data_IF_978096942453
#
_entry.id   IF_978096942453
#
_cell.length_a   1.000
_cell.length_b   1.000
_cell.length_c   1.000
_cell.angle_alpha   90.00
_cell.angle_beta   90.00
_cell.angle_gamma   90.00
#
_symmetry.space_group_name_H-M   'P 1'
#
loop_
_entity.id
_entity.type
_entity.pdbx_description
1 polymer ?
#
# COMPACT_ATOMS: atom_id res chain seq x y z
N UNK A 1 -16.84 -6.03 19.88
CA UNK A 1 -16.95 -6.20 18.21
C UNK A 1 -16.55 -7.03 18.00
N UNK A 2 -16.57 -7.68 16.96
CA UNK A 2 -15.74 -9.31 16.47
C UNK A 2 -15.69 -8.59 14.57
N UNK A 3 -14.67 -9.12 14.28
CA UNK A 3 -14.71 -8.74 12.58
C UNK A 3 -13.83 -9.53 12.01
N UNK A 4 -14.52 -9.88 10.93
CA UNK A 4 -13.50 -11.38 9.75
C UNK A 4 -13.29 -10.15 8.87
N UNK A 5 -11.53 -10.30 8.91
CA UNK A 5 -10.75 -9.39 8.37
C UNK A 5 -10.42 -10.46 7.08
N UNK A 6 -10.39 -10.25 5.67
CA UNK A 6 -10.02 -11.07 4.58
C UNK A 6 -8.94 -10.76 4.05
N UNK A 7 -7.58 -11.23 3.74
CA UNK A 7 -6.45 -10.62 3.06
C UNK A 7 -6.04 -12.38 2.56
N UNK A 8 -5.16 -11.83 1.41
CA UNK A 8 -4.29 -12.73 0.52
C UNK A 8 -3.29 -12.71 0.97
N UNK A 9 -2.84 -11.62 1.22
CA UNK A 9 -1.23 -11.54 2.52
C UNK A 9 -1.71 -11.13 4.13
N UNK A 10 -1.24 -11.99 4.47
CA UNK A 10 -0.26 -11.74 5.79
C UNK A 10 0.53 -12.56 6.74
N UNK A 11 1.55 -12.11 7.48
CA UNK A 11 2.52 -12.55 7.84
C UNK A 11 2.50 -13.96 8.51
N UNK A 12 3.46 -14.83 8.05
CA UNK A 12 4.90 -14.53 7.03
C UNK A 12 4.93 -14.51 5.78
N UNK A 13 3.44 -14.70 5.07
CA UNK A 13 3.95 -14.48 3.65
C UNK A 13 3.13 -13.53 3.27
N UNK A 14 4.02 -12.38 2.96
CA UNK A 14 4.06 -11.53 2.11
C UNK A 14 4.54 -11.12 1.13
N UNK A 15 3.64 -10.47 0.13
CA UNK A 15 4.18 -10.10 -1.08
C UNK A 15 4.96 -8.26 -1.36
N UNK A 16 3.88 -7.64 -0.38
CA UNK A 16 4.19 -6.34 -0.24
C UNK A 16 3.50 -5.59 0.48
N UNK A 17 3.24 -4.08 0.59
CA UNK A 17 2.84 -2.95 1.31
C UNK A 17 1.57 -3.22 1.92
N UNK A 18 0.76 -4.21 0.84
CA UNK A 18 -0.72 -4.93 1.79
C UNK A 18 -0.55 -5.64 2.98
N UNK A 19 0.35 -6.93 3.11
CA UNK A 19 -0.23 -7.59 4.08
C UNK A 19 1.41 -6.57 5.26
N UNK A 20 1.74 -5.81 5.12
CA UNK A 20 2.33 -4.94 6.34
C UNK A 20 1.24 -4.51 7.06
N UNK A 21 -0.01 -3.70 6.16
CA UNK A 21 -1.07 -2.54 6.04
C UNK A 21 -2.14 -3.74 7.04
N UNK A 22 -2.34 -4.95 6.44
CA UNK A 22 -3.39 -5.55 7.03
C UNK A 22 -2.90 -6.17 8.59
N UNK A 23 -1.70 -6.55 8.57
CA UNK A 23 -1.09 -6.65 10.06
C UNK A 23 -0.97 -5.34 10.87
N UNK A 24 -0.54 -4.35 10.59
CA UNK A 24 -0.74 -3.10 11.51
C UNK A 24 -2.48 -2.59 11.75
N UNK A 25 -2.83 -2.84 11.14
CA UNK A 25 -4.00 -2.55 11.25
C UNK A 25 -5.27 -3.08 12.42
N UNK A 26 -4.72 -4.73 12.31
CA UNK A 26 -5.35 -6.05 12.90
C UNK A 26 -4.82 -5.77 14.53
N UNK A 27 -3.54 -5.68 14.75
CA UNK A 27 -2.85 -5.25 15.85
C UNK A 27 -3.39 -3.82 16.40
N UNK A 28 -3.61 -3.49 15.94
CA UNK A 28 -3.93 -1.78 16.61
C UNK A 28 -5.48 -1.97 16.46
N UNK A 29 -6.12 -2.69 15.65
CA UNK A 29 -7.44 -2.84 16.31
C UNK A 29 -7.82 -3.58 18.01
N UNK A 30 -6.81 -4.77 17.43
CA UNK A 30 -6.82 -5.31 18.81
C UNK A 30 -6.58 -4.82 20.30
N UNK A 31 -6.00 -3.53 19.98
CA UNK A 31 -5.52 -2.65 20.70
C UNK A 31 -6.11 -1.57 21.24
N UNK A 32 -7.29 -1.26 19.84
CA UNK A 32 -8.50 -0.28 20.40
C UNK A 32 -9.81 -1.36 20.75
N UNK A 33 -10.03 -2.97 21.37
CA UNK A 33 -10.95 -3.19 21.63
C UNK A 33 -11.34 -4.19 20.45
N UNK A 34 -11.22 -4.49 19.46
CA UNK A 34 -11.81 -4.58 18.68
C UNK A 34 -11.15 -6.52 18.57
N UNK A 35 -11.83 -7.42 18.38
CA UNK A 35 -11.66 -9.14 17.99
C UNK A 35 -11.74 -9.17 17.00
N UNK A 36 -10.35 -9.06 16.36
CA UNK A 36 -9.88 -9.64 14.88
C UNK A 36 -9.65 -10.93 14.52
N UNK A 37 -10.40 -11.48 13.72
CA UNK A 37 -9.76 -12.84 12.99
C UNK A 37 -9.68 -12.50 11.63
N UNK A 38 -8.40 -12.97 11.08
CA UNK A 38 -7.78 -13.00 10.27
C UNK A 38 -7.63 -13.98 9.14
N UNK A 39 -8.59 -14.02 8.18
CA UNK A 39 -8.55 -15.04 7.26
C UNK A 39 -7.69 -14.97 6.29
N UNK A 40 -6.64 -15.74 5.78
CA UNK A 40 -5.70 -15.78 4.68
C UNK A 40 -5.11 -16.87 4.10
N UNK A 41 -4.28 -16.93 2.85
CA UNK A 41 -3.56 -17.65 2.76
C UNK A 41 -2.62 -18.60 3.66
N UNK A 42 -2.54 -19.42 3.83
CA UNK A 42 -1.49 -20.23 4.17
C UNK A 42 -0.15 -20.30 3.38
N UNK A 43 1.18 -20.95 3.84
CA UNK A 43 2.47 -21.14 2.99
C UNK A 43 2.93 -22.15 3.83
N UNK A 44 4.16 -23.01 3.30
CA UNK A 44 4.58 -24.71 3.72
C UNK A 44 4.03 -24.93 4.90
N UNK A 45 4.93 -25.25 6.20
CA UNK A 45 4.51 -25.47 7.44
C UNK A 45 3.58 -24.59 8.00
N UNK A 46 2.74 -23.49 8.03
CA UNK A 46 2.52 -22.54 8.94
C UNK A 46 1.54 -23.15 9.63
N UNK A 47 1.30 -22.84 10.83
CA UNK A 47 -0.23 -23.37 11.34
C UNK A 47 -1.78 -22.82 10.90
N UNK A 48 -2.40 -23.81 10.79
CA UNK A 48 -3.95 -23.18 10.02
C UNK A 48 -4.47 -22.45 10.68
N UNK A 49 -4.48 -22.28 12.35
CA UNK A 49 -4.44 -21.56 13.17
C UNK A 49 -3.40 -21.13 13.96
N UNK A 50 -4.10 -19.54 14.08
CA UNK A 50 -2.66 -19.18 15.52
C UNK A 50 -3.06 -17.66 15.95
N UNK A 51 -2.71 -17.89 17.08
CA UNK A 51 -2.75 -16.49 18.02
C UNK A 51 -1.69 -15.61 17.22
N UNK A 52 -1.36 -14.45 17.18
CA UNK A 52 -0.67 -13.48 16.28
C UNK A 52 -0.82 -12.30 17.55
N UNK A 53 0.02 -11.61 18.55
CA UNK A 53 -0.13 -10.32 18.95
C UNK A 53 -1.86 -9.71 19.30
N UNK A 54 -2.47 -10.98 19.75
CA UNK A 54 -3.88 -10.96 20.04
C UNK A 54 -4.95 -11.10 18.56
N UNK A 55 -4.13 -11.21 17.59
CA UNK A 55 -4.86 -11.01 16.24
C UNK A 55 -5.51 -13.13 15.91
N UNK A 56 -6.45 -12.84 15.67
CA UNK A 56 -6.98 -14.63 15.18
C UNK A 56 -6.52 -14.62 13.81
N UNK A 57 -5.44 -15.56 13.53
CA UNK A 57 -5.42 -15.88 12.42
C UNK A 57 -5.65 -17.06 11.55
N UNK A 58 -6.49 -17.64 10.97
CA UNK A 58 -6.76 -18.34 10.05
C UNK A 58 -6.45 -18.42 8.67
N UNK A 59 -5.88 -19.66 8.39
CA UNK A 59 -4.93 -20.06 7.02
C UNK A 59 -5.91 -21.06 5.86
N UNK A 60 -6.27 -20.95 5.04
CA UNK A 60 -6.34 -21.91 3.59
C UNK A 60 -4.81 -22.21 3.60
N UNK A 61 -5.11 -24.07 2.65
CA UNK A 61 -4.18 -24.16 2.45
C UNK A 61 -3.78 -23.36 0.98
N UNK A 62 -2.78 -22.90 0.79
CA UNK A 62 -2.14 -22.49 -0.43
C UNK A 62 -1.90 -23.61 -1.29
N UNK A 63 -2.85 -23.69 -2.43
CA UNK A 63 -1.85 -24.83 -3.58
C UNK A 63 -0.47 -23.97 -4.58
N UNK A 64 -0.31 -24.86 -5.62
CA UNK A 64 1.55 -23.85 -6.14
C UNK A 64 1.10 -22.73 -6.27
N UNK A 65 1.92 -22.22 -5.91
CA UNK A 65 1.86 -20.57 -6.66
C UNK A 65 1.89 -20.49 -8.11
N UNK A 66 1.19 -20.02 -9.09
CA UNK A 66 1.31 -19.74 -10.31
C UNK A 66 2.36 -19.63 -10.65
N UNK A 67 2.76 -19.62 -12.25
CA UNK A 67 4.23 -19.09 -13.02
C UNK A 67 3.65 -18.29 -13.97
N UNK A 68 2.40 -18.20 -14.39
CA UNK A 68 1.57 -16.75 -15.44
C UNK A 68 0.16 -16.47 -14.99
N UNK A 69 0.50 -15.32 -15.65
CA UNK A 69 -1.09 -14.57 -15.06
C UNK A 69 -2.23 -14.88 -15.03
N UNK A 70 -3.14 -16.05 -16.29
CA UNK A 70 -4.15 -16.86 -16.50
C UNK A 70 -4.40 -18.16 -15.41
N UNK A 71 -2.69 -18.57 -15.13
CA UNK A 71 -2.77 -19.60 -14.03
C UNK A 71 -3.11 -18.79 -12.77
N UNK A 72 -2.75 -17.59 -12.47
CA UNK A 72 -3.02 -16.26 -10.75
C UNK A 72 -4.14 -16.39 -11.03
N UNK A 73 -5.11 -16.05 -12.31
CA UNK A 73 -6.55 -15.35 -11.65
C UNK A 73 -7.30 -17.25 -11.55
N UNK A 74 -7.50 -17.83 -12.01
CA UNK A 74 -7.19 -19.24 -11.47
C UNK A 74 -7.16 -20.12 -10.14
N UNK A 75 -5.77 -19.45 -9.90
CA UNK A 75 -5.84 -19.65 -9.18
C UNK A 75 -6.00 -18.83 -7.63
N UNK A 76 -6.73 -17.82 -7.82
CA UNK A 76 -7.27 -16.57 -6.87
C UNK A 76 -9.01 -17.13 -6.65
N UNK A 77 -9.35 -17.66 -7.80
CA UNK A 77 -11.10 -18.26 -8.46
C UNK A 77 -10.59 -19.26 -7.02
N UNK A 78 -9.59 -20.85 -7.04
CA UNK A 78 -9.15 -21.73 -6.03
C UNK A 78 -9.24 -21.24 -4.51
N UNK A 79 -8.28 -20.24 -4.49
CA UNK A 79 -8.22 -19.76 -3.08
C UNK A 79 -9.30 -18.83 -2.85
N UNK A 80 -10.25 -18.49 -3.24
CA UNK A 80 -11.69 -17.84 -3.00
C UNK A 80 -12.51 -19.27 -2.18
N UNK A 81 -12.71 -19.70 -2.91
CA UNK A 81 -13.43 -20.88 -2.55
C UNK A 81 -13.14 -21.87 -1.46
N UNK A 82 -12.14 -21.99 -1.11
CA UNK A 82 -11.18 -22.50 0.19
C UNK A 82 -11.37 -21.24 0.87
N UNK A 83 -11.25 -19.75 0.98
CA UNK A 83 -11.57 -19.11 1.83
C UNK A 83 -13.18 -19.18 2.29
N UNK A 84 -14.01 -19.35 1.44
CA UNK A 84 -15.34 -19.18 1.58
C UNK A 84 -15.76 -19.95 2.51
N UNK A 85 -15.49 -21.62 2.07
CA UNK A 85 -15.42 -22.78 3.36
C UNK A 85 -14.97 -22.48 4.41
N UNK A 86 -13.72 -22.19 5.14
CA UNK A 86 -13.10 -22.25 6.02
C UNK A 86 -13.98 -20.79 6.99
N UNK A 87 -14.12 -19.56 5.64
CA UNK A 87 -14.70 -18.43 6.52
C UNK A 87 -16.28 -19.06 6.92
N UNK A 88 -16.85 -19.85 6.26
CA UNK A 88 -18.87 -20.36 6.68
C UNK A 88 -18.48 -21.12 7.96
N UNK A 89 -17.34 -22.08 8.04
CA UNK A 89 -17.11 -23.20 9.15
C UNK A 89 -16.98 -21.76 10.79
N UNK A 90 -15.86 -20.99 10.40
CA UNK A 90 -15.62 -19.55 11.41
C UNK A 90 -17.02 -19.17 11.77
N UNK A 91 -17.99 -18.67 10.71
CA UNK A 91 -19.34 -18.43 10.99
C UNK A 91 -20.47 -19.23 11.50
N UNK A 92 -20.09 -20.40 12.04
CA UNK A 92 -21.02 -21.31 12.71
C UNK A 92 -20.47 -21.27 14.28
N UNK A 93 -18.89 -21.12 14.11
CA UNK A 93 -18.10 -21.00 15.71
C UNK A 93 -18.44 -19.92 16.17
N UNK A 94 -18.00 -18.79 15.70
CA UNK A 94 -18.28 -17.11 15.93
C UNK A 94 -19.34 -16.23 15.28
N UNK A 95 -19.78 -15.45 15.97
CA UNK A 95 -20.47 -14.44 15.38
C UNK A 95 -19.67 -12.88 15.40
N UNK A 96 -20.02 -13.52 14.14
CA UNK A 96 -19.22 -11.79 13.54
C UNK A 96 -20.24 -10.28 13.36
N UNK A 97 -19.38 -9.09 13.45
CA UNK A 97 -20.19 -7.99 13.55
C UNK A 97 -19.77 -7.44 11.83
N UNK A 98 -19.11 -7.61 10.82
CA UNK A 98 -18.58 -7.09 9.83
C UNK A 98 -17.57 -8.15 9.44
N UNK A 99 -17.72 -8.05 7.91
CA UNK A 99 -16.64 -8.87 6.77
C UNK A 99 -15.72 -7.62 5.98
N UNK A 100 -14.42 -7.44 6.69
CA UNK A 100 -13.40 -6.61 5.91
C UNK A 100 -12.85 -7.12 4.84
N UNK A 101 -12.63 -6.33 3.52
CA UNK A 101 -11.58 -7.50 2.62
C UNK A 101 -10.77 -6.25 1.95
N UNK A 102 -9.42 -6.74 1.59
CA UNK A 102 -8.43 -6.04 1.13
C UNK A 102 -8.29 -5.96 -0.38
N UNK A 103 -8.64 -5.80 -0.99
CA UNK A 103 -8.34 -5.65 -2.71
C UNK A 103 -9.22 -6.78 -3.60
N UNK A 104 -9.18 -6.52 -4.77
CA UNK A 104 -10.01 -7.48 -5.62
C UNK A 104 -9.97 -8.66 -5.25
N UNK A 105 -8.66 -9.23 -4.49
CA UNK A 105 -7.78 -11.09 -4.86
C UNK A 105 -9.26 -11.78 -3.76
N UNK A 106 -9.42 -11.06 -2.90
CA UNK A 106 -10.70 -11.95 -1.56
C UNK A 106 -11.87 -11.73 -2.07
N UNK A 107 -12.54 -10.73 -2.73
CA UNK A 107 -13.87 -9.96 -3.08
C UNK A 107 -14.48 -11.18 -3.50
N UNK A 108 -14.60 -12.51 -4.10
CA UNK A 108 -14.88 -13.33 -4.24
C UNK A 108 -15.86 -13.79 -2.76
N UNK A 109 -14.78 -14.31 -2.10
CA UNK A 109 -15.07 -15.03 -0.92
C UNK A 109 -15.42 -13.83 0.63
N UNK A 110 -15.08 -12.79 0.31
CA UNK A 110 -15.79 -11.82 1.12
C UNK A 110 -17.12 -11.39 0.71
N UNK A 111 -17.97 -11.60 -0.20
CA UNK A 111 -19.32 -11.15 -0.52
C UNK A 111 -19.90 -12.36 -0.33
N UNK A 112 -19.71 -13.62 -0.51
CA UNK A 112 -20.08 -14.58 -0.26
C UNK A 112 -20.35 -15.04 1.20
N UNK A 113 -19.37 -14.73 1.89
CA UNK A 113 -19.23 -14.90 3.30
C UNK A 113 -20.21 -13.85 3.72
N UNK A 114 -19.98 -12.52 3.24
CA UNK A 114 -21.28 -11.11 3.62
C UNK A 114 -22.20 -11.60 4.21
N UNK A 115 -22.71 -12.12 2.40
CA UNK A 115 -24.15 -12.70 2.52
C UNK A 115 -24.84 -13.96 3.74
N UNK A 116 -24.02 -14.87 3.42
CA UNK A 116 -24.37 -16.49 4.67
C UNK A 116 -24.02 -15.74 5.60
N UNK A 117 -23.24 -14.77 6.30
CA UNK A 117 -23.53 -14.38 7.54
C UNK A 117 -24.32 -12.89 7.84
N UNK A 118 -25.48 -12.86 7.12
CA UNK A 118 -26.24 -11.67 6.51
C UNK A 118 -25.09 -10.49 7.44
N UNK A 119 -23.98 -10.52 7.54
CA UNK A 119 -23.52 -8.60 7.70
C UNK A 119 -22.85 -7.72 6.65
N UNK A 120 -22.46 -6.58 7.44
CA UNK A 120 -21.82 -5.81 6.15
C UNK A 120 -20.63 -6.21 5.60
N UNK A 121 -20.32 -6.17 4.13
CA UNK A 121 -19.27 -5.87 3.34
C UNK A 121 -18.47 -4.46 3.78
N UNK A 122 -17.57 -4.28 4.04
CA UNK A 122 -16.29 -3.29 3.95
C UNK A 122 -15.17 -3.64 3.12
N UNK A 123 -14.78 -2.65 1.77
CA UNK A 123 -14.20 -3.36 1.58
C UNK A 123 -12.22 -2.41 1.04
N UNK A 124 -11.58 -2.66 1.48
CA UNK A 124 -10.23 -1.45 1.19
C UNK A 124 -9.42 -1.54 -0.08
N UNK A 125 -9.83 -0.82 -0.68
CA UNK A 125 -8.95 -0.80 -2.01
C UNK A 125 -7.87 0.29 -2.23
N UNK A 126 -6.36 -0.95 -2.37
CA UNK A 126 -5.34 -0.03 -1.85
C UNK A 126 -4.53 0.51 -3.46
N UNK A 127 -5.01 -0.65 -4.67
CA UNK A 127 -4.32 0.23 -5.79
C UNK A 127 -5.67 -0.46 -6.93
N UNK A 128 -5.82 -0.05 -8.35
CA UNK A 128 -6.42 -0.80 -9.18
C UNK A 128 -5.69 -0.94 -10.65
N UNK A 129 -6.38 -1.75 -11.05
CA UNK A 129 -5.71 -2.90 -12.26
C UNK A 129 -5.39 -1.58 -13.55
N UNK A 130 -6.99 -0.78 -13.39
CA UNK A 130 -6.43 0.74 -14.49
C UNK A 130 -5.64 1.22 -14.00
N UNK A 131 -5.23 2.02 -12.85
CA UNK A 131 -4.07 3.14 -12.61
C UNK A 131 -3.23 2.25 -12.75
N UNK A 132 -2.29 0.99 -12.12
CA UNK A 132 -1.39 0.51 -12.68
C UNK A 132 -1.22 0.33 -14.16
N UNK A 133 -2.03 0.09 -14.72
CA UNK A 133 -2.01 -0.10 -16.22
C UNK A 133 -1.93 1.20 -17.38
N UNK A 134 -2.26 2.15 -16.33
CA UNK A 134 -2.70 3.60 -17.21
C UNK A 134 -3.78 3.51 -17.77
N UNK A 135 -5.09 3.08 -17.62
CA UNK A 135 -6.09 3.09 -18.52
C UNK A 135 -6.19 1.52 -19.62
N UNK A 136 -5.08 1.01 -19.71
CA UNK A 136 -5.26 0.35 -20.41
C UNK A 136 -5.71 -1.38 -20.15
N UNK A 137 -6.94 -1.31 -19.76
CA UNK A 137 -7.32 -2.84 -19.05
C UNK A 137 -8.72 -3.48 -20.03
N UNK A 138 -8.30 -3.33 -21.29
CA UNK A 138 -9.54 -3.84 -22.31
C UNK A 138 -9.22 -5.04 -22.75
N UNK A 139 -7.71 -5.81 -22.75
CA UNK A 139 -6.98 -7.10 -23.00
C UNK A 139 -7.61 -7.91 -21.59
N UNK A 140 -7.56 -9.68 -21.40
CA UNK A 140 -7.08 -10.10 -20.59
C UNK A 140 -6.01 -10.77 -20.17
N UNK A 141 -5.33 -10.73 -18.89
CA UNK A 141 -6.47 -10.75 -17.82
C UNK A 141 -6.47 -10.03 -17.28
N UNK A 142 -6.31 -8.62 -17.64
CA UNK A 142 -6.77 -7.18 -16.60
C UNK A 142 -7.84 -6.47 -16.84
N UNK A 143 -8.40 -7.06 -17.80
CA UNK A 143 -9.79 -6.62 -18.16
C UNK A 143 -10.91 -7.37 -17.50
N UNK A 144 -10.13 -9.18 -16.76
CA UNK A 144 -11.28 -9.42 -16.02
C UNK A 144 -11.12 -8.95 -14.31
N UNK A 145 -9.67 -8.98 -13.81
CA UNK A 145 -9.58 -8.16 -12.73
C UNK A 145 -10.61 -6.68 -12.67
N UNK A 146 -10.29 -5.97 -13.80
CA UNK A 146 -11.16 -4.67 -13.68
C UNK A 146 -12.17 -4.58 -13.75
N UNK A 147 -12.98 -6.19 -14.19
CA UNK A 147 -14.46 -6.43 -14.24
C UNK A 147 -14.71 -6.90 -12.56
N UNK A 148 -13.92 -7.78 -11.56
CA UNK A 148 -13.82 -7.83 -10.36
C UNK A 148 -13.48 -6.86 -9.85
N UNK A 149 -12.77 -5.73 -9.67
CA UNK A 149 -12.56 -4.57 -9.14
C UNK A 149 -13.66 -3.78 -8.91
N UNK A 150 -14.80 -3.67 -10.11
CA UNK A 150 -15.37 -3.06 -10.29
C UNK A 150 -16.81 -3.49 -9.38
N UNK A 151 -16.97 -4.80 -9.99
CA UNK A 151 -18.13 -5.83 -9.17
C UNK A 151 -18.13 -5.36 -7.59
N UNK A 152 -16.66 -5.49 -6.63
CA UNK A 152 -16.51 -5.14 -5.48
C UNK A 152 -16.71 -3.68 -5.29
N UNK A 153 -16.65 -3.09 -5.25
CA UNK A 153 -16.59 -1.46 -5.68
C UNK A 153 -18.34 -1.60 -5.85
N UNK A 154 -19.27 -1.78 -6.58
CA UNK A 154 -20.56 -1.56 -6.40
C UNK A 154 -21.62 -2.57 -4.99
N UNK A 155 -20.92 -3.42 -4.85
CA UNK A 155 -21.78 -4.35 -3.75
C UNK A 155 -21.01 -4.41 -2.51
N UNK A 156 -20.04 -3.90 -2.25
CA UNK A 156 -19.47 -3.62 -1.12
C UNK A 156 -20.03 -2.55 -0.34
N UNK A 157 -20.77 -2.76 1.09
CA UNK A 157 -21.90 -1.85 1.75
C UNK A 157 -20.60 -0.53 1.75
N UNK A 158 -19.86 -0.01 2.15
CA UNK A 158 -18.75 0.62 1.96
C UNK A 158 -17.33 0.48 1.56
N UNK A 159 -16.83 1.37 1.11
CA UNK A 159 -15.03 1.49 0.78
C UNK A 159 -14.10 2.02 1.59
N UNK A 160 -12.68 1.70 1.83
CA UNK A 160 -12.07 2.73 1.87
C UNK A 160 -10.76 2.92 1.13
N UNK A 161 -10.34 4.10 0.91
CA UNK A 161 -9.48 4.10 -0.27
C UNK A 161 -8.20 4.95 0.79
N UNK A 162 -7.02 4.51 0.58
CA UNK A 162 -5.89 4.88 1.41
C UNK A 162 -5.24 6.84 1.15
N UNK A 163 -6.03 7.55 -0.10
CA UNK A 163 -6.07 8.74 -0.08
C UNK A 163 -6.85 9.09 -0.64
N UNK A 164 -7.12 10.52 -1.12
CA UNK A 164 -7.91 11.65 -1.80
C UNK A 164 -8.04 11.19 -2.89
N UNK A 165 -6.96 11.36 -3.84
CA UNK A 165 -6.42 11.11 -5.18
C UNK A 165 -7.13 9.51 -5.44
N UNK A 166 -6.95 8.57 -4.30
CA UNK A 166 -7.49 6.92 -4.56
C UNK A 166 -9.04 7.07 -4.44
N UNK A 167 -10.00 8.03 -3.07
CA UNK A 167 -11.47 8.19 -3.72
C UNK A 167 -11.80 8.70 -4.82
N UNK A 168 -11.28 9.76 -5.43
CA UNK A 168 -11.33 10.33 -6.64
C UNK A 168 -11.23 9.41 -7.88
N UNK A 169 -10.38 8.64 -7.70
CA UNK A 169 -9.93 7.72 -8.95
C UNK A 169 -10.92 6.72 -8.93
N UNK A 170 -10.94 5.91 -7.71
CA UNK A 170 -12.01 4.75 -7.46
C UNK A 170 -13.56 5.06 -7.62
N UNK A 171 -14.01 6.62 -7.60
CA UNK A 171 -15.46 6.44 -7.90
C UNK A 171 -15.25 7.24 -9.65
N UNK A 172 -14.74 7.98 -10.32
CA UNK A 172 -14.56 8.09 -11.80
C UNK A 172 -14.72 6.82 -12.10
N UNK A 173 -13.57 5.58 -12.29
CA UNK A 173 -13.01 4.65 -12.40
C UNK A 173 -14.45 3.49 -12.80
N UNK A 174 -15.16 3.47 -11.29
CA UNK A 174 -16.03 3.01 -11.00
C UNK A 174 -17.15 2.63 -11.53
N UNK A 175 -17.53 4.22 -11.65
CA UNK A 175 -18.87 5.02 -11.55
C UNK A 175 -19.69 4.73 -9.67
N UNK A 176 -19.32 4.72 -8.85
CA UNK A 176 -19.27 4.84 -7.36
C UNK A 176 -19.72 6.00 -7.14
N UNK A 177 -20.28 6.54 -6.54
CA UNK A 177 -20.85 7.96 -5.39
C UNK A 177 -19.57 7.80 -4.22
N UNK A 178 -18.88 9.03 -4.60
CA UNK A 178 -17.84 9.61 -3.30
C UNK A 178 -18.08 9.21 -1.90
N UNK A 179 -19.67 9.72 -1.80
CA UNK A 179 -20.04 9.46 -0.36
C UNK A 179 -20.04 7.56 0.22
N UNK A 180 -19.65 7.10 -0.64
CA UNK A 180 -19.54 5.53 -0.23
C UNK A 180 -18.47 5.27 0.18
N UNK A 181 -17.40 5.98 0.05
CA UNK A 181 -15.64 5.66 0.14
C UNK A 181 -15.65 7.07 1.29
N UNK A 182 -14.48 5.96 2.08
CA UNK A 182 -13.79 6.59 3.05
C UNK A 182 -12.15 6.81 3.07
N UNK A 183 -11.67 7.90 3.21
CA UNK A 183 -10.34 7.87 3.40
C UNK A 183 -10.18 7.93 4.21
N UNK A 184 -8.85 6.63 4.43
CA UNK A 184 -8.13 6.26 6.02
C UNK A 184 -6.96 6.25 5.26
N UNK A 185 -5.80 6.98 5.55
CA UNK A 185 -4.46 6.96 5.22
C UNK A 185 -3.96 6.04 5.84
N UNK A 186 -2.63 5.35 4.98
CA UNK A 186 -1.64 4.04 5.86
C UNK A 186 -0.76 4.81 6.95
N UNK A 187 -0.89 4.34 7.84
CA UNK A 187 -0.05 4.25 9.06
C UNK A 187 1.65 4.20 8.98
N UNK A 188 2.08 4.51 9.79
CA UNK A 188 3.49 4.37 10.03
C UNK A 188 3.56 3.75 11.04
N UNK A 189 4.64 3.16 11.45
CA UNK A 189 5.05 2.51 13.09
C UNK A 189 6.66 2.67 13.28
N UNK A 190 7.30 3.79 13.79
CA UNK A 190 8.55 4.56 13.68
C UNK A 190 9.32 2.92 14.95
N UNK A 191 8.80 2.29 15.35
CA UNK A 191 9.57 1.12 16.13
C UNK A 191 9.98 0.09 14.69
N UNK A 192 9.05 -0.36 14.16
CA UNK A 192 9.20 -1.35 12.71
C UNK A 192 10.63 -0.56 11.86
N UNK A 193 11.04 0.63 11.92
CA UNK A 193 12.11 0.96 11.25
C UNK A 193 13.34 0.99 12.24
N UNK A 194 13.17 0.67 13.70
CA UNK A 194 14.21 0.71 14.23
C UNK A 194 15.45 -0.70 14.35
N UNK A 195 14.71 -1.71 13.80
CA UNK A 195 15.90 -3.28 13.26
C UNK A 195 16.83 -2.30 12.45
N UNK A 196 18.34 -2.19 12.31
CA UNK A 196 18.75 -2.00 11.60
C UNK A 196 19.93 -2.81 11.41
N UNK A 197 21.03 -3.19 10.72
CA UNK A 197 22.71 -3.41 10.56
C UNK A 197 23.80 -3.01 11.64
N UNK A 198 24.35 -3.74 12.32
CA UNK A 198 25.07 -3.36 13.14
C UNK A 198 26.09 -1.91 12.66
N UNK A 199 26.19 -1.82 11.52
CA UNK A 199 27.52 -0.75 11.19
C UNK A 199 26.55 -0.18 10.45
N UNK A 200 26.40 1.14 10.54
CA UNK A 200 26.22 1.54 8.97
C UNK A 200 27.25 2.65 8.31
N UNK A 201 28.15 3.20 9.42
CA UNK A 201 29.18 3.14 8.52
C UNK A 201 29.91 2.50 6.99
N UNK A 202 30.29 1.15 8.00
CA UNK A 202 30.68 0.09 6.97
C UNK A 202 29.60 0.12 5.86
N UNK A 203 28.30 0.24 6.40
CA UNK A 203 27.04 -0.37 5.35
C UNK A 203 27.66 1.05 4.17
N UNK A 204 27.88 2.34 4.18
CA UNK A 204 27.50 3.49 3.98
C UNK A 204 29.38 3.43 2.95
N UNK A 205 30.26 3.11 3.46
CA UNK A 205 31.44 2.79 2.69
C UNK A 205 31.59 1.44 1.78
N UNK A 206 30.72 0.84 1.67
CA UNK A 206 30.31 0.22 0.56
C UNK A 206 29.93 0.22 -0.50
N UNK A 207 29.25 1.13 -0.60
CA UNK A 207 28.83 1.60 -1.57
C UNK A 207 29.10 3.02 -2.00
N UNK A 208 29.79 3.75 -1.36
CA UNK A 208 30.21 5.43 -1.56
C UNK A 208 31.07 5.68 -0.74
N UNK A 209 31.79 6.55 -1.59
CA UNK A 209 32.89 7.22 -0.63
C UNK A 209 32.94 8.39 0.22
N UNK A 210 33.69 8.44 1.08
CA UNK A 210 33.32 9.96 2.02
C UNK A 210 32.58 11.28 1.36
N UNK A 211 33.31 11.35 0.23
CA UNK A 211 32.63 12.12 -0.98
C UNK A 211 31.77 12.19 -2.13
N UNK A 212 30.91 11.03 -1.83
CA UNK A 212 30.20 10.63 -2.84
C UNK A 212 29.06 10.62 -2.20
N UNK A 213 28.06 11.20 -2.67
CA UNK A 213 26.70 11.43 -2.44
C UNK A 213 25.65 10.47 -2.72
N UNK A 214 24.75 9.89 -1.59
CA UNK A 214 24.78 8.45 -1.87
C UNK A 214 22.55 8.57 -2.00
N UNK A 215 21.83 8.04 -3.36
CA UNK A 215 20.80 8.34 -3.65
C UNK A 215 19.95 6.81 -3.88
N UNK A 216 18.46 6.58 -3.31
CA UNK A 216 17.88 5.64 -2.97
C UNK A 216 16.86 5.43 -3.61
N UNK A 217 16.67 4.08 -4.67
CA UNK A 217 15.50 4.20 -4.99
C UNK A 217 14.69 3.32 -4.21
N UNK A 218 13.64 2.89 -3.85
CA UNK A 218 13.36 1.51 -3.25
C UNK A 218 11.41 1.23 -3.70
N UNK A 219 11.40 -0.13 -4.07
CA UNK A 219 10.17 -0.56 -4.62
C UNK A 219 9.79 -1.48 -5.75
N UNK A 220 9.56 -2.25 -6.14
CA UNK A 220 8.86 -3.03 -7.07
C UNK A 220 9.63 -2.67 -8.56
N UNK A 221 10.27 -2.73 -8.95
CA UNK A 221 10.32 -2.93 -10.14
C UNK A 221 9.51 -3.31 -11.06
N UNK A 222 8.73 -2.27 -11.22
CA UNK A 222 7.20 -1.98 -12.67
C UNK A 222 7.60 -1.53 -13.06
N UNK A 223 6.62 -0.92 -14.43
CA UNK A 223 7.08 -0.24 -15.23
C UNK A 223 5.98 1.62 -14.40
N UNK A 224 5.39 0.88 -13.20
CA UNK A 224 4.32 2.93 -13.37
C UNK A 224 4.68 3.09 -11.87
N UNK A 225 6.29 2.21 -11.54
CA UNK A 225 7.23 2.30 -10.25
C UNK A 225 8.00 3.95 -10.92
N UNK A 226 7.92 3.98 -11.83
CA UNK A 226 9.02 4.76 -12.95
C UNK A 226 10.30 5.30 -12.35
N UNK A 227 11.19 4.46 -12.32
CA UNK A 227 12.54 3.74 -12.06
C UNK A 227 13.02 4.18 -13.43
N UNK A 228 12.59 3.79 -14.44
CA UNK A 228 13.37 4.23 -15.76
C UNK A 228 13.69 6.00 -15.62
N UNK A 229 12.33 6.76 -15.49
CA UNK A 229 13.02 8.56 -15.23
C UNK A 229 14.05 8.83 -14.46
N UNK A 230 13.84 8.21 -13.00
CA UNK A 230 15.26 8.73 -12.35
C UNK A 230 16.79 8.02 -12.92
N UNK A 231 16.66 6.70 -13.30
CA UNK A 231 18.18 6.37 -14.20
C UNK A 231 18.26 7.59 -15.66
N UNK A 232 17.41 8.37 -16.28
CA UNK A 232 17.76 9.46 -16.84
C UNK A 232 18.17 10.60 -16.26
N UNK A 233 17.17 11.19 -15.00
CA UNK A 233 17.60 12.20 -14.36
C UNK A 233 18.95 12.09 -13.86
N UNK A 234 19.59 11.03 -13.54
CA UNK A 234 20.73 10.43 -12.55
C UNK A 234 21.75 10.61 -13.54
N UNK A 235 21.32 9.98 -14.98
CA UNK A 235 22.43 10.32 -15.75
C UNK A 235 22.95 11.70 -16.31
N UNK A 236 22.00 12.16 -16.00
CA UNK A 236 22.92 14.08 -16.27
C UNK A 236 23.07 14.47 -15.49
N UNK A 237 22.90 14.37 -14.07
CA UNK A 237 23.52 15.16 -12.82
C UNK A 237 24.76 14.66 -12.46
N UNK A 238 25.07 13.23 -12.27
CA UNK A 238 26.77 12.34 -12.30
C UNK A 238 27.28 12.64 -13.54
N UNK A 239 26.87 13.30 -14.94
CA UNK A 239 27.70 13.32 -16.02
C UNK A 239 27.88 14.83 -15.53
N UNK A 240 27.70 16.11 -14.80
CA UNK A 240 27.51 17.06 -14.46
C UNK A 240 28.67 17.00 -13.16
N UNK A 241 28.72 16.14 -11.99
CA UNK A 241 29.16 15.68 -11.02
C UNK A 241 30.13 15.13 -10.43
N UNK A 242 29.88 14.06 -10.72
CA UNK A 242 30.57 13.12 -10.65
C UNK A 242 30.74 11.95 -9.48
N UNK A 243 29.96 12.65 -8.42
CA UNK A 243 29.89 12.36 -7.10
C UNK A 243 29.00 11.84 -6.75
N UNK A 244 28.00 11.56 -7.74
CA UNK A 244 26.83 10.86 -7.02
C UNK A 244 27.08 9.43 -7.14
N UNK A 245 26.43 8.53 -6.44
CA UNK A 245 26.30 6.99 -6.14
C UNK A 245 24.52 6.61 -5.80
N UNK A 246 24.41 5.52 -6.62
CA UNK A 246 22.79 5.50 -6.21
C UNK A 246 22.75 3.86 -5.82
N UNK A 247 21.63 3.14 -5.07
CA UNK A 247 21.35 2.14 -4.99
C UNK A 247 19.53 1.55 -5.30
N UNK A 248 19.09 0.90 -6.32
CA UNK A 248 18.07 0.33 -6.23
C UNK A 248 17.89 -0.96 -5.42
N UNK A 249 17.11 -0.63 -4.60
CA UNK A 249 16.43 -1.94 -3.72
C UNK A 249 15.12 -2.87 -3.90
N UNK A 250 14.99 -3.86 -4.53
CA UNK A 250 13.66 -4.61 -5.23
C UNK A 250 13.50 -5.33 -6.56
N UNK A 251 12.76 -6.00 -6.67
CA UNK A 251 12.96 -6.72 -7.44
C UNK A 251 11.62 -6.61 -8.81
N UNK A 252 11.32 -6.92 -9.94
CA UNK A 252 10.33 -6.53 -10.33
C UNK A 252 10.04 -7.12 -12.15
N UNK A 253 9.02 -7.09 -12.91
CA UNK A 253 9.35 -7.26 -14.41
C UNK A 253 10.47 -6.51 -15.21
N UNK A 254 10.21 -5.56 -14.83
CA UNK A 254 11.07 -4.08 -15.77
C UNK A 254 12.75 -4.12 -15.00
N UNK A 255 13.17 -5.17 -14.26
CA UNK A 255 14.95 -4.92 -13.79
C UNK A 255 15.47 -5.50 -14.77
N UNK A 256 15.57 -5.98 -15.77
CA UNK A 256 16.06 -6.53 -17.12
C UNK A 256 16.28 -5.30 -17.81
N UNK A 257 15.09 -4.51 -17.91
CA UNK A 257 15.14 -3.70 -18.88
C UNK A 257 15.89 -1.85 -18.44
N UNK A 258 15.26 -1.79 -17.09
CA UNK A 258 16.08 -1.35 -16.03
C UNK A 258 17.59 -1.05 -16.44
N UNK A 259 18.54 -2.41 -15.60
CA UNK A 259 19.61 -2.42 -15.76
C UNK A 259 20.57 -2.80 -17.44
N UNK A 260 19.59 -3.06 -18.13
CA UNK A 260 20.04 -2.48 -20.02
C UNK A 260 20.17 -0.93 -20.35
N UNK A 261 18.79 0.14 -19.26
CA UNK A 261 18.85 1.02 -19.42
C UNK A 261 20.29 1.74 -18.86
N UNK A 262 20.53 1.36 -17.48
CA UNK A 262 21.57 2.42 -16.77
C UNK A 262 22.82 1.42 -17.65
N UNK A 263 23.65 0.96 -18.17
CA UNK A 263 24.15 0.61 -19.03
C UNK A 263 24.37 1.75 -20.40
N UNK A 264 23.29 1.36 -20.62
CA UNK A 264 23.46 2.82 -22.41
C UNK A 264 23.67 4.11 -21.82
N UNK A 265 23.46 4.26 -20.46
CA UNK A 265 23.66 5.52 -20.06
C UNK A 265 24.82 5.60 -19.21
N UNK A 266 25.42 4.53 -19.12
CA UNK A 266 26.94 4.56 -18.90
C UNK A 266 27.15 5.10 -17.39
N UNK A 267 26.05 4.63 -16.60
CA UNK A 267 25.82 4.70 -15.04
C UNK A 267 26.49 3.08 -14.30
N UNK A 268 27.04 2.13 -14.63
CA UNK A 268 27.74 0.71 -14.31
C UNK A 268 27.98 1.17 -12.92
N UNK A 269 29.22 2.18 -13.25
CA UNK A 269 30.13 2.64 -12.16
C UNK A 269 29.77 3.22 -11.02
N UNK A 270 28.45 3.73 -10.97
CA UNK A 270 27.58 4.83 -10.06
C UNK A 270 26.52 4.30 -9.35
N UNK A 271 26.27 2.93 -9.84
CA UNK A 271 24.76 2.62 -9.38
C UNK A 271 24.60 1.12 -9.29
N UNK A 272 24.16 0.59 -7.86
CA UNK A 272 24.19 -0.66 -7.88
C UNK A 272 22.18 -1.29 -7.20
N UNK A 273 22.34 -2.45 -8.48
CA UNK A 273 21.05 -3.31 -8.38
C UNK A 273 20.79 -4.25 -6.92
N UNK A 274 20.10 -3.90 -5.47
CA UNK A 274 20.51 -5.27 -4.52
C UNK A 274 19.54 -6.13 -4.81
N UNK A 275 18.52 -5.69 -5.68
CA UNK A 275 17.52 -7.05 -5.52
C UNK A 275 16.53 -6.75 -4.46
N UNK A 276 15.92 -8.18 -4.28
CA UNK A 276 15.22 -7.68 -2.80
C UNK A 276 16.10 -7.88 -1.47
N UNK A 277 15.78 -6.93 -0.83
CA UNK A 277 16.28 -6.73 0.94
C UNK A 277 15.16 -6.84 1.76
N UNK A 278 16.13 -7.38 2.54
CA UNK A 278 14.97 -7.23 4.30
C UNK A 278 15.12 -6.29 4.99
N UNK A 279 13.77 -6.16 6.01
CA UNK A 279 13.65 -5.22 6.44
C UNK A 279 15.00 -4.19 7.15
N UNK A 280 15.67 -4.76 8.00
CA UNK A 280 16.80 -4.41 8.89
C UNK A 280 17.62 -3.83 7.62
N UNK A 281 18.48 -3.83 6.40
CA UNK A 281 19.14 -3.79 5.71
C UNK A 281 17.95 -2.57 4.71
N UNK A 282 17.10 -2.57 4.34
CA UNK A 282 15.72 -1.19 3.92
C UNK A 282 15.68 -0.14 4.78
N UNK A 283 15.84 -0.46 6.18
CA UNK A 283 15.83 0.41 6.85
C UNK A 283 17.57 1.25 7.54
N UNK A 284 18.18 0.40 7.22
CA UNK A 284 19.73 1.02 6.97
C UNK A 284 20.16 1.36 5.95
N UNK A 285 19.82 1.44 4.95
CA UNK A 285 19.47 2.09 3.58
C UNK A 285 18.89 3.42 3.39
N UNK A 286 17.87 3.79 4.25
CA UNK A 286 17.27 4.91 4.54
C UNK A 286 17.89 6.00 5.60
N UNK A 287 19.07 5.04 6.46
CA UNK A 287 19.99 6.09 7.21
C UNK A 287 20.97 6.22 6.77
N UNK A 288 21.54 5.70 6.02
CA UNK A 288 22.98 6.13 4.89
C UNK A 288 22.75 7.10 4.18
N UNK A 289 21.76 6.82 2.99
CA UNK A 289 21.36 8.08 1.70
C UNK A 289 20.95 8.92 1.97
N UNK A 290 21.35 9.85 1.53
CA UNK A 290 21.14 11.42 1.42
C UNK A 290 19.75 11.68 0.87
N UNK A 291 19.50 10.92 -0.35
CA UNK A 291 18.44 11.74 -0.63
C UNK A 291 17.55 9.90 -0.94
N UNK A 292 16.10 9.78 -1.05
CA UNK A 292 15.03 8.61 -1.49
C UNK A 292 14.34 9.68 -2.23
N UNK A 293 14.59 8.86 -3.66
CA UNK A 293 13.56 9.14 -5.00
C UNK A 293 12.40 8.38 -5.17
N UNK A 294 11.11 9.29 -5.13
CA UNK A 294 10.33 8.24 -5.87
C UNK A 294 9.23 8.48 -6.81
N UNK A 295 9.94 7.87 -8.04
CA UNK A 295 9.63 8.47 -9.18
C UNK A 295 8.26 8.11 -9.87
N UNK A 296 7.32 7.63 -8.80
CA UNK A 296 6.14 6.53 -9.69
C UNK A 296 5.35 7.58 -10.50
N UNK A 297 4.55 6.89 -11.44
CA UNK A 297 3.92 7.82 -12.49
C UNK A 297 2.72 7.25 -11.89
N UNK A 298 2.28 6.44 -11.14
CA UNK A 298 1.20 5.87 -9.90
C UNK A 298 1.45 5.09 -8.96
N UNK A 299 1.02 6.09 -7.96
CA UNK A 299 1.30 5.81 -6.64
C UNK A 299 -0.38 6.31 -5.43
N UNK A 300 -0.79 5.16 -5.25
CA UNK A 300 -2.35 5.33 -4.50
C UNK A 300 -1.42 6.28 -3.35
N UNK A 301 -0.26 5.99 -2.50
CA UNK A 301 -0.22 6.76 -1.28
C UNK A 301 0.66 6.97 -1.19
N UNK A 302 1.96 6.26 -1.01
CA UNK A 302 3.62 6.68 -0.81
C UNK A 302 4.44 5.76 0.49
N UNK A 303 4.02 4.95 0.44
CA UNK A 303 4.34 4.21 2.46
C UNK A 303 6.12 4.46 2.25
N UNK A 304 6.76 4.17 1.11
CA UNK A 304 8.09 4.17 0.84
C UNK A 304 8.56 6.00 0.88
N UNK A 305 8.11 6.82 0.96
CA UNK A 305 8.23 8.45 1.04
C UNK A 305 8.42 8.39 2.71
N UNK A 306 7.06 8.09 3.12
CA UNK A 306 7.31 8.08 4.73
C UNK A 306 8.02 7.35 5.70
N UNK A 307 8.70 5.95 5.20
CA UNK A 307 9.31 5.36 5.66
C UNK A 307 10.51 6.43 5.34
N UNK A 308 11.22 6.58 4.27
CA UNK A 308 12.04 7.66 3.82
C UNK A 308 12.12 8.63 4.81
N UNK A 309 11.21 9.10 4.93
CA UNK A 309 11.36 10.97 5.78
C UNK A 309 11.76 10.32 7.32
N UNK A 310 10.92 9.05 8.01
CA UNK A 310 10.69 8.80 9.13
C UNK A 310 12.34 8.14 9.66
N UNK A 311 12.57 8.00 8.52
CA UNK A 311 14.05 6.92 8.88
C UNK A 311 15.13 8.68 8.68
N UNK A 312 14.63 9.91 8.19
CA UNK A 312 16.06 10.74 8.18
C UNK A 312 16.52 10.94 6.39
N UNK A 313 15.87 10.34 5.88
CA UNK A 313 16.34 10.56 4.38
C UNK A 313 15.32 11.71 3.77
N UNK A 314 15.93 12.64 3.05
CA UNK A 314 15.47 13.80 2.21
C UNK A 314 14.68 13.04 1.23
N UNK A 315 12.98 13.19 1.00
CA UNK A 315 12.32 12.33 -0.43
C UNK A 315 11.94 13.31 -1.22
N UNK A 316 12.52 13.15 -2.56
CA UNK A 316 12.11 13.76 -3.74
C UNK A 316 10.79 12.52 -4.41
N UNK A 317 9.71 13.25 -4.65
CA UNK A 317 8.56 13.05 -5.21
C UNK A 317 8.20 12.90 -6.54
N UNK A 318 8.06 12.06 -7.10
CA UNK A 318 6.57 12.78 -8.33
C UNK A 318 5.74 12.97 -7.91
N UNK A 319 5.29 14.58 -9.08
CA UNK A 319 3.84 15.02 -8.34
C UNK A 319 2.18 14.25 -8.78
N UNK A 320 2.06 13.15 -7.92
CA UNK A 320 1.23 12.49 -8.63
C UNK A 320 0.63 11.55 -7.67
N UNK A 321 -0.37 10.47 -7.83
CA UNK A 321 -1.58 10.02 -7.00
C UNK A 321 -1.17 10.62 -5.73
N UNK A 322 -1.35 9.33 -4.50
CA UNK A 322 -1.34 9.87 -3.08
C UNK A 322 0.33 10.34 -2.62
N UNK A 323 1.18 10.65 -3.56
CA UNK A 323 2.52 11.34 -3.17
C UNK A 323 1.62 12.76 -2.74
N UNK A 324 1.08 13.38 -3.47
CA UNK A 324 0.70 14.54 -3.08
C UNK A 324 0.19 15.03 -1.94
N UNK A 325 -0.34 13.97 -0.98
CA UNK A 325 -0.63 14.26 0.52
C UNK A 325 0.11 13.42 1.67
N UNK A 326 1.02 13.15 0.80
CA UNK A 326 2.21 12.62 1.74
C UNK A 326 3.28 13.46 2.13
N UNK A 327 3.85 14.18 0.88
CA UNK A 327 4.77 15.13 0.29
C UNK A 327 4.02 16.61 0.02
N UNK A 328 3.82 17.36 1.27
CA UNK A 328 2.89 18.83 0.92
C UNK A 328 4.01 19.72 -0.60
N UNK A 329 3.12 20.06 -1.30
CA UNK A 329 4.34 20.77 -2.52
C UNK A 329 4.59 22.10 -2.66
N UNK A 330 4.85 22.76 -0.69
CA UNK A 330 5.45 24.10 -0.27
C UNK A 330 6.96 23.71 -0.10
N UNK A 331 7.44 22.56 -0.45
CA UNK A 331 8.90 22.05 -0.19
C UNK A 331 9.45 22.28 1.63
N UNK A 332 8.66 21.85 2.07
CA UNK A 332 8.65 22.15 3.89
C UNK A 332 9.94 20.78 4.36
N UNK A 333 8.87 19.52 3.66
CA UNK A 333 8.96 17.97 4.44
C UNK A 333 9.96 17.41 3.16
N UNK A 334 9.79 17.46 1.61
CA UNK A 334 10.57 17.09 0.73
C UNK A 334 10.22 18.09 -0.64
N UNK A 335 10.84 17.47 -2.15
CA UNK A 335 10.42 18.04 -2.93
C UNK A 335 9.50 17.32 -3.63
N UNK A 336 8.56 17.91 -4.65
CA UNK A 336 7.94 17.08 -5.75
C UNK A 336 8.66 17.80 -6.76
N UNK A 337 8.80 17.10 -7.57
CA UNK A 337 8.91 17.53 -9.68
C UNK A 337 7.57 16.95 -10.20
N UNK A 338 7.57 17.75 -11.76
CA UNK A 338 6.16 16.86 -12.23
C UNK A 338 6.15 15.81 -13.01
N UNK A 339 5.27 15.13 -12.78
CA UNK A 339 5.68 12.96 -12.85
C UNK A 339 5.88 13.15 -14.53
N UNK A 340 6.65 12.48 -15.02
CA UNK A 340 6.97 12.22 -15.93
C UNK A 340 8.40 13.12 -16.43
N UNK A 341 8.68 14.01 -15.79
CA UNK A 341 9.92 14.71 -15.85
C UNK A 341 11.07 14.16 -15.51
N UNK A 342 12.15 13.93 -15.85
CA UNK A 342 13.04 13.31 -15.69
C UNK A 342 14.29 14.44 -15.32
N UNK A 343 13.66 15.63 -16.30
CA UNK A 343 14.69 16.67 -16.61
C UNK A 343 14.46 17.87 -15.42
N UNK A 344 13.09 17.84 -14.59
CA UNK A 344 12.84 18.55 -13.46
C UNK A 344 13.62 17.79 -12.26
N UNK A 345 13.17 16.20 -12.10
CA UNK A 345 14.13 15.60 -11.13
C UNK A 345 15.32 16.05 -11.38
N UNK A 346 15.70 15.86 -12.26
CA UNK A 346 17.57 16.52 -12.24
C UNK A 346 17.91 17.32 -11.69
N UNK A 347 17.28 18.54 -12.08
CA UNK A 347 17.62 19.60 -11.51
C UNK A 347 16.97 19.85 -10.09
N UNK A 348 15.87 19.43 -9.63
CA UNK A 348 15.86 19.19 -8.17
C UNK A 348 16.97 18.40 -7.32
N UNK A 349 17.44 17.26 -8.07
CA UNK A 349 18.68 16.55 -7.56
C UNK A 349 19.98 17.41 -7.21
N UNK A 350 20.01 18.31 -8.42
CA UNK A 350 21.49 18.93 -8.71
C UNK A 350 21.59 19.93 -7.13
N UNK A 351 20.07 21.00 -7.30
CA UNK A 351 20.05 21.89 -6.22
C UNK A 351 20.06 21.14 -4.55
N UNK A 352 19.64 20.24 -4.84
CA UNK A 352 19.75 19.77 -3.08
C UNK A 352 21.16 18.59 -2.54
N UNK A 353 21.83 18.48 -3.53
CA UNK A 353 22.73 18.02 -3.27
C UNK A 353 23.89 18.39 -3.02
N UNK A 354 23.70 19.71 -3.33
CA UNK A 354 24.75 21.44 -3.05
C UNK A 354 23.90 21.71 -1.75
N UNK A 355 23.10 21.89 -1.44
CA UNK A 355 22.76 23.09 0.01
C UNK A 355 22.20 21.73 1.36
N UNK A 356 23.33 21.54 1.68
CA UNK A 356 23.13 20.78 2.78
C UNK A 356 21.92 21.23 4.07
N UNK A 357 22.40 22.86 3.84
CA UNK A 357 21.54 23.09 5.30
C UNK A 357 20.00 23.31 4.69
N UNK A 358 19.46 23.09 3.51
CA UNK A 358 17.95 23.24 3.21
C UNK A 358 17.97 21.97 3.21
N UNK A 359 18.81 20.85 2.54
CA UNK A 359 18.30 19.25 2.99
C UNK A 359 18.62 18.90 4.73
N UNK A 360 19.17 19.62 5.47
CA UNK A 360 19.45 19.20 7.02
C UNK A 360 17.64 19.53 7.43
N UNK A 361 17.43 21.09 7.38
CA UNK A 361 15.94 21.08 7.80
C UNK A 361 14.89 20.50 7.41
N UNK A 362 14.74 20.19 5.94
CA UNK A 362 13.55 19.46 5.43
C UNK A 362 13.14 17.94 5.96
N UNK A 363 14.51 17.47 6.60
CA UNK A 363 14.43 16.47 7.11
C UNK A 363 13.97 16.24 8.44
N UNK A 364 14.41 17.16 9.49
CA UNK A 364 14.03 17.85 10.70
C UNK A 364 12.53 17.84 10.13
N UNK A 365 12.19 18.79 9.67
CA UNK A 365 10.66 18.83 9.29
C UNK A 365 9.67 17.20 9.15
N UNK A 366 10.42 16.73 7.77
CA UNK A 366 9.68 15.50 7.13
C UNK A 366 9.44 14.39 9.06
N UNK A 367 10.89 14.56 9.52
CA UNK A 367 10.04 13.50 11.14
C UNK A 367 8.97 13.94 11.82
N UNK A 368 8.68 15.19 11.89
CA UNK A 368 7.61 15.59 12.61
C UNK A 368 6.42 15.51 11.76
N UNK A 369 5.73 15.51 10.59
CA UNK A 369 5.47 15.58 9.86
C UNK A 369 5.11 13.88 9.47
N UNK A 370 5.79 13.01 9.65
CA UNK A 370 5.46 11.38 9.23
C UNK A 370 4.50 11.07 10.99
N UNK A 371 4.72 12.01 11.67
CA UNK A 371 3.77 11.45 13.22
C UNK A 371 2.01 11.71 12.87
N UNK A 372 1.94 12.34 11.74
CA UNK A 372 0.64 12.77 11.09
C UNK A 372 -0.11 11.21 10.74
N UNK A 373 0.50 10.13 10.86
CA UNK A 373 0.46 8.79 10.03
C UNK A 373 0.55 8.03 11.22
N UNK A 374 -0.39 8.34 11.97
CA UNK A 374 -0.23 6.75 13.14
C UNK A 374 -1.06 5.90 12.80
N UNK A 375 -0.63 4.85 13.58
CA UNK A 375 -1.65 3.25 13.11
C UNK A 375 -2.76 2.98 14.11
N UNK A 376 -2.63 4.23 15.73
CA UNK A 376 -3.25 4.04 16.48
C UNK A 376 -5.02 5.04 15.71
N UNK A 377 -4.23 6.42 14.92
CA UNK A 377 -5.28 6.78 14.92
C UNK A 377 -6.37 6.19 13.55
N UNK A 378 -5.34 5.42 12.65
CA UNK A 378 -5.84 4.45 11.21
C UNK A 378 -7.08 3.34 12.10
N UNK A 379 -6.20 3.06 12.91
CA UNK A 379 -7.65 1.72 13.86
C UNK A 379 -8.73 2.89 14.69
N UNK A 380 -8.87 3.30 14.82
CA UNK A 380 -10.07 4.35 15.32
C UNK A 380 -10.54 5.08 14.52
N UNK A 381 -10.65 5.01 13.34
CA UNK A 381 -11.03 5.83 12.53
C UNK A 381 -11.63 4.47 11.50
N UNK A 382 -10.89 3.59 11.54
CA UNK A 382 -11.41 2.24 10.78
C UNK A 382 -12.42 1.71 11.89
N UNK A 383 -12.30 1.53 12.83
CA UNK A 383 -12.98 1.16 14.27
C UNK A 383 -14.37 1.71 14.30
N UNK A 384 -14.60 3.31 13.52
CA UNK A 384 -15.86 4.35 13.82
C UNK A 384 -16.54 3.84 12.69
N UNK A 385 -15.83 3.46 11.68
CA UNK A 385 -16.44 3.09 10.26
C UNK A 385 -17.29 1.48 10.29
N UNK A 386 -16.62 0.83 10.88
CA UNK A 386 -17.47 -0.59 11.62
C UNK A 386 -18.50 -0.50 12.56
N UNK A 387 -18.41 0.47 13.51
CA UNK A 387 -19.79 0.96 14.12
C UNK A 387 -20.86 1.29 13.81
N UNK A 388 -20.43 1.83 12.11
CA UNK A 388 -21.50 2.97 11.92
C UNK A 388 -22.45 1.42 11.03
N UNK A 389 -21.24 0.97 10.16
CA UNK A 389 -22.09 0.04 9.29
C UNK A 389 -22.47 -1.34 10.05
N UNK A 390 -22.09 -2.08 11.38
CA UNK A 390 -22.69 -2.61 12.18
C UNK A 390 -24.37 -2.45 12.40
N UNK A 391 -24.35 -0.85 13.28
CA UNK A 391 -25.29 -0.07 13.70
C UNK A 391 -26.68 0.09 12.37
N UNK A 392 -26.18 0.19 11.70
CA UNK A 392 -26.98 0.27 10.07
C UNK A 392 -27.97 -0.92 9.49
N UNK A 393 -27.38 -1.85 9.87
CA UNK A 393 -27.73 -3.35 9.80
C UNK A 393 -29.22 -3.70 11.13
N UNK A 394 -29.12 -3.24 11.89
CA UNK A 394 -29.50 -3.27 13.53
C UNK A 394 -30.68 -2.45 13.13
N UNK A 395 -30.97 -1.65 12.56
CA UNK A 395 -32.65 -1.21 12.26
C UNK A 395 -32.97 -2.37 11.14
N UNK A 396 -34.41 -2.53 11.87
CA UNK A 396 -34.85 -3.33 10.43
C UNK A 396 -36.03 -2.72 9.33
N UNK A 397 -35.69 -2.74 8.44
CA UNK A 397 -35.67 -2.56 6.71
C UNK A 397 -37.62 -2.47 6.53
N UNK A 398 -38.04 -1.45 7.59
CA UNK A 398 -39.85 -1.83 7.72
C UNK A 398 -40.50 -1.36 8.49
N UNK A 399 -39.89 0.14 9.32
CA UNK A 399 -41.00 0.94 9.62
C UNK A 399 -42.04 1.57 8.52
N UNK A 400 -42.61 1.27 8.14
CA UNK A 400 -43.91 1.70 7.25
C UNK A 400 -44.72 2.63 8.13
N UNK A 401 -44.32 3.93 8.50
CA UNK A 401 -45.33 4.67 9.10
C UNK A 401 -46.82 4.60 8.75
N UNK A 402 -47.59 3.63 9.39
CA UNK A 402 -49.16 3.33 9.15
C UNK A 402 -49.62 5.11 9.37
N UNK A 403 -50.34 5.77 7.96
CA UNK A 403 -50.75 6.72 8.06
C UNK A 403 -52.03 6.80 8.64
N UNK A 404 -52.06 7.40 9.95
CA UNK A 404 -53.24 7.93 10.42
C UNK A 404 -54.45 8.39 9.68
N UNK A 405 -55.43 7.30 9.44
CA UNK A 405 -56.40 8.08 8.71
C UNK A 405 -57.41 8.48 9.38
N UNK A 406 -57.38 9.77 9.86
CA UNK A 406 -58.90 10.34 10.81
C UNK A 406 -59.94 9.95 10.10
N UNK A 407 -61.11 10.20 11.13
CA UNK A 407 -62.54 10.11 9.86
C UNK A 407 -62.75 11.32 9.81
N UNK A 408 -63.43 11.74 8.64
CA UNK A 408 -63.79 12.73 8.24
C UNK A 408 -65.37 12.50 8.81
N UNK A 409 -65.93 13.20 9.63
CA UNK A 409 -67.14 12.94 9.86
C UNK A 409 -68.05 14.78 10.11
N UNK A 410 -69.42 14.58 9.16
CA UNK A 410 -70.06 15.67 9.25
C UNK A 410 -70.11 16.90 7.62
#
# INVERSE_FOLDING_TARGET
MRVLLISWEYPPVIEGGLGRHVRKLSEHLVQDEVEVHVLTRGGGRLPAEEDRHGVIVHRVREPQYPKDIDAFVRWVETMNADMYELGAELGERFEFDLVHSHDWLVAGAAERLARRLARPWLSTIHATEFGRHQGWVERHPQSHIHACERAMAHRASALITCSRYMRSHVATVFDVPTSRITVIPNGIDLRDLEPVVADLGVLRARYAAPEDRLVLLVGRLVYEKGFHLALDALAQVIKRSGNVRFLVAGTGSAEAELRRQARRLGLRAHGTFLGWVGDDMLHSLYRVAEIAIVPSIYEPFGIVALEAMASGCLCIVADTGGLREVVPGDGSVGLRFPSRDSAALGALLEQVLTDDVARARMVGEARAHVLRFDWAAVARRTRKLYRTLAAGQREPKGAVRAGADGPSGG
#
